data_IF_161587748965
#
_entry.id   IF_161587748965
#
_cell.length_a   1.000
_cell.length_b   1.000
_cell.length_c   1.000
_cell.angle_alpha   90.00
_cell.angle_beta   90.00
_cell.angle_gamma   90.00
#
_symmetry.space_group_name_H-M   'P 1'
#
loop_
_entity.id
_entity.type
_entity.pdbx_description
1 polymer ?
#
# COMPACT_ATOMS: atom_id res chain seq x y z
N UNK A 1 -7.62 12.46 -14.75
CA UNK A 1 -7.71 12.51 -13.05
C UNK A 1 -7.61 11.28 -13.17
N UNK A 2 -6.05 10.63 -12.66
CA UNK A 2 -5.25 9.48 -12.08
C UNK A 2 -6.22 8.51 -11.19
N UNK A 3 -7.53 7.77 -11.85
CA UNK A 3 -8.33 6.95 -10.72
C UNK A 3 -8.46 5.22 -11.31
N UNK A 4 -8.52 4.45 -10.71
CA UNK A 4 -9.26 3.54 -10.97
C UNK A 4 -10.27 2.55 -9.73
N UNK A 5 -11.11 1.71 -10.55
CA UNK A 5 -12.00 0.46 -10.10
C UNK A 5 -11.49 -0.48 -10.34
N UNK A 6 -11.64 -1.62 -8.98
CA UNK A 6 -11.14 -2.54 -9.33
C UNK A 6 -12.32 -3.42 -8.32
N UNK A 7 -12.77 -4.59 -9.02
CA UNK A 7 -13.61 -5.30 -8.37
C UNK A 7 -13.07 -6.90 -8.32
N UNK A 8 -13.15 -7.27 -7.56
CA UNK A 8 -12.32 -8.49 -7.27
C UNK A 8 -13.19 -9.63 -6.81
N UNK A 9 -13.32 -11.02 -7.32
CA UNK A 9 -13.98 -11.89 -6.89
C UNK A 9 -13.43 -13.28 -7.21
N UNK A 10 -12.93 -13.77 -5.63
CA UNK A 10 -12.84 -15.18 -5.95
C UNK A 10 -14.10 -16.28 -5.08
N UNK A 11 -13.39 -17.76 -4.56
CA UNK A 11 -14.75 -18.16 -3.86
C UNK A 11 -14.53 -17.92 -2.71
N UNK A 12 -13.50 -16.93 -1.88
CA UNK A 12 -13.48 -16.74 -0.35
C UNK A 12 -13.61 -15.11 -0.34
N UNK A 13 -13.35 -14.53 -1.46
CA UNK A 13 -13.74 -12.84 -1.22
C UNK A 13 -14.44 -12.36 -2.26
N UNK A 14 -14.82 -11.02 -1.86
CA UNK A 14 -15.65 -10.56 -2.63
C UNK A 14 -14.93 -8.87 -2.63
N UNK A 15 -14.49 -8.07 -3.30
CA UNK A 15 -13.93 -7.04 -2.62
C UNK A 15 -13.98 -5.73 -3.82
N UNK A 16 -14.03 -4.35 -3.99
CA UNK A 16 -14.69 -3.68 -4.44
C UNK A 16 -13.31 -2.46 -3.85
N UNK A 17 -12.08 -1.71 -4.70
CA UNK A 17 -11.51 -1.02 -4.39
C UNK A 17 -11.76 0.39 -5.20
N UNK A 18 -11.78 0.95 -5.10
CA UNK A 18 -11.61 2.91 -5.90
C UNK A 18 -10.41 3.68 -5.39
N UNK A 19 -9.52 4.02 -6.38
CA UNK A 19 -8.55 4.93 -5.86
C UNK A 19 -8.49 6.24 -6.41
N UNK A 20 -8.45 7.03 -6.27
CA UNK A 20 -7.72 8.18 -6.75
C UNK A 20 -6.30 8.75 -6.37
N UNK A 21 -5.55 8.62 -7.22
CA UNK A 21 -4.17 8.95 -6.47
C UNK A 21 -3.65 10.58 -6.55
N UNK A 22 -4.71 11.38 -7.47
CA UNK A 22 -4.59 13.00 -6.79
C UNK A 22 -5.59 13.77 -5.70
N UNK A 23 -6.21 12.77 -4.76
CA UNK A 23 -7.17 12.58 -3.70
C UNK A 23 -6.81 13.57 -2.82
N UNK A 24 -7.56 13.85 -1.98
CA UNK A 24 -7.33 14.66 -0.60
C UNK A 24 -7.37 13.66 0.52
N UNK A 25 -7.52 12.42 0.78
CA UNK A 25 -7.14 11.38 1.75
C UNK A 25 -8.62 10.91 2.18
N UNK A 26 -9.26 11.20 1.63
CA UNK A 26 -10.99 11.09 1.95
C UNK A 26 -11.03 9.09 1.91
N UNK A 27 -11.28 8.45 2.65
CA UNK A 27 -11.79 7.43 2.84
C UNK A 27 -13.17 6.65 3.21
N UNK A 28 -13.32 5.51 2.61
CA UNK A 28 -14.34 4.61 3.05
C UNK A 28 -14.27 3.23 3.11
N UNK A 29 -13.41 2.44 4.58
CA UNK A 29 -13.13 1.38 4.57
C UNK A 29 -14.24 0.18 5.54
N UNK A 30 -14.17 -0.89 4.76
CA UNK A 30 -14.84 -1.98 5.72
C UNK A 30 -14.54 -2.92 4.55
N UNK A 31 -13.36 -3.57 5.39
CA UNK A 31 -12.84 -4.75 5.44
C UNK A 31 -13.26 -6.55 6.36
N UNK A 32 -14.12 -5.83 7.00
CA UNK A 32 -14.10 -7.06 7.87
C UNK A 32 -13.25 -7.27 9.11
N UNK A 33 -12.17 -6.58 8.94
CA UNK A 33 -10.89 -6.74 9.76
C UNK A 33 -10.39 -5.47 10.66
N UNK A 34 -10.66 -5.25 11.80
CA UNK A 34 -10.77 -3.64 12.40
C UNK A 34 -9.60 -3.46 12.19
N UNK A 35 -8.34 -4.14 12.40
CA UNK A 35 -7.09 -3.42 12.87
C UNK A 35 -6.70 -2.96 11.09
N UNK A 36 -7.17 -3.45 10.06
CA UNK A 36 -6.60 -3.51 8.77
C UNK A 36 -7.54 -2.51 8.04
N UNK A 37 -8.71 -2.13 8.78
CA UNK A 37 -9.82 -0.95 8.39
C UNK A 37 -8.94 0.48 9.08
N UNK A 38 -8.22 0.73 9.75
CA UNK A 38 -7.57 1.24 10.48
C UNK A 38 -6.32 1.57 9.79
N UNK A 39 -5.41 0.58 9.52
CA UNK A 39 -4.11 0.91 8.46
C UNK A 39 -4.41 1.33 7.33
N UNK A 40 -5.85 0.67 6.37
CA UNK A 40 -6.30 1.44 5.43
C UNK A 40 -6.18 2.95 5.53
N UNK A 41 -7.11 3.07 6.44
CA UNK A 41 -7.49 4.60 6.82
C UNK A 41 -6.50 5.17 6.50
N UNK A 42 -5.02 4.75 7.56
CA UNK A 42 -3.83 5.81 7.72
C UNK A 42 -3.38 5.97 5.96
N UNK A 43 -3.48 5.14 5.62
CA UNK A 43 -2.68 4.80 4.20
C UNK A 43 -2.53 6.23 3.57
N UNK A 44 -4.82 5.66 3.29
CA UNK A 44 -5.52 6.94 2.79
C UNK A 44 -4.99 8.38 2.93
N UNK A 45 -5.05 8.34 3.94
CA UNK A 45 -4.84 10.11 5.37
C UNK A 45 -3.84 10.65 4.87
N UNK A 46 -2.77 9.64 4.98
CA UNK A 46 -1.06 9.85 4.89
C UNK A 46 -0.87 10.02 3.14
N UNK A 47 -1.35 8.90 2.97
CA UNK A 47 -0.59 9.08 0.84
C UNK A 47 -1.66 10.38 0.44
N UNK A 48 -2.74 10.93 1.09
CA UNK A 48 -3.54 11.77 0.28
C UNK A 48 -4.03 11.26 -0.70
N UNK A 49 -4.44 9.51 -0.77
CA UNK A 49 -5.32 9.03 -1.89
C UNK A 49 -6.98 9.18 -1.47
N UNK A 50 -7.89 9.37 -2.22
CA UNK A 50 -9.05 9.08 -1.95
C UNK A 50 -9.35 7.60 -2.41
N UNK A 51 -9.78 6.95 -1.65
CA UNK A 51 -9.90 5.31 -1.08
C UNK A 51 -11.10 4.83 -0.69
N UNK A 52 -11.77 3.61 -1.51
CA UNK A 52 -12.52 3.28 -1.17
C UNK A 52 -12.37 1.68 -0.64
N UNK A 53 -12.58 0.99 0.02
CA UNK A 53 -12.10 -0.75 0.15
C UNK A 53 -13.39 -1.26 0.82
N UNK A 54 -14.33 -2.13 0.15
CA UNK A 54 -14.76 -3.04 0.56
C UNK A 54 -14.91 -4.44 0.44
N UNK A 55 -14.92 -4.92 1.65
CA UNK A 55 -14.70 -6.41 1.19
C UNK A 55 -15.50 -7.75 1.64
N UNK A 56 -15.83 -8.27 1.98
CA UNK A 56 -16.77 -9.51 2.16
C UNK A 56 -15.74 -10.78 1.78
N UNK A 57 -15.12 -11.49 2.53
CA UNK A 57 -14.09 -12.69 3.23
C UNK A 57 -15.11 -13.40 4.13
N UNK A 58 -14.05 -14.75 3.82
CA UNK A 58 -14.42 -15.94 4.73
C UNK A 58 -13.79 -15.49 6.28
N UNK A 59 -13.36 -14.60 6.43
CA UNK A 59 -13.30 -14.53 8.08
C UNK A 59 -13.70 -15.19 8.67
N UNK A 60 -14.14 -16.34 8.80
CA UNK A 60 -14.58 -17.30 10.11
C UNK A 60 -13.64 -18.54 9.94
N UNK A 61 -12.94 -18.63 8.47
CA UNK A 61 -11.41 -18.82 8.30
C UNK A 61 -10.58 -18.33 9.35
N UNK A 62 -9.76 -17.30 8.50
CA UNK A 62 -8.68 -16.14 9.25
C UNK A 62 -9.04 -14.93 8.71
N UNK A 63 -8.39 -14.05 8.62
CA UNK A 63 -7.94 -12.41 7.80
C UNK A 63 -7.33 -12.85 6.99
N UNK A 64 -6.55 -14.08 6.50
CA UNK A 64 -5.84 -14.23 5.41
C UNK A 64 -6.29 -14.00 4.05
N UNK A 65 -7.07 -14.47 3.48
CA UNK A 65 -7.77 -14.17 2.45
C UNK A 65 -7.99 -12.59 2.18
N UNK A 66 -8.57 -12.29 3.26
CA UNK A 66 -9.26 -11.15 2.42
C UNK A 66 -8.06 -10.03 2.75
N UNK A 67 -7.36 -10.11 3.66
CA UNK A 67 -5.97 -8.76 3.58
C UNK A 67 -4.92 -9.08 2.85
N UNK A 68 -4.83 -10.46 2.30
CA UNK A 68 -3.68 -10.86 0.55
C UNK A 68 -4.73 -10.56 -0.44
N UNK A 69 -6.15 -10.90 -0.83
CA UNK A 69 -6.70 -10.13 -2.05
C UNK A 69 -7.06 -8.76 -2.11
N UNK A 70 -7.16 -8.38 -0.52
CA UNK A 70 -7.06 -6.59 -0.55
C UNK A 70 -5.72 -5.87 -0.89
N UNK A 71 -4.52 -6.69 -1.02
CA UNK A 71 -3.54 -6.35 -1.28
C UNK A 71 -3.19 -6.32 -2.63
N UNK A 72 -3.50 -7.65 -3.53
CA UNK A 72 -3.65 -7.66 -4.83
C UNK A 72 -4.39 -6.12 -5.49
N UNK A 73 -6.19 -6.29 -4.89
CA UNK A 73 -6.77 -4.95 -5.35
C UNK A 73 -6.53 -4.00 -5.64
N UNK A 74 -5.61 -3.75 -4.09
CA UNK A 74 -5.05 -2.28 -4.01
C UNK A 74 -4.33 -2.01 -5.06
N UNK A 75 -3.13 -2.88 -4.95
CA UNK A 75 -2.32 -3.34 -6.20
C UNK A 75 -2.54 -3.05 -7.54
N UNK A 76 -3.37 -3.38 -8.32
CA UNK A 76 -4.09 -3.49 -9.48
C UNK A 76 -5.03 -2.34 -9.25
N UNK A 77 -5.36 -1.63 -8.76
CA UNK A 77 -6.06 0.00 -8.60
C UNK A 77 -4.46 0.58 -8.80
N UNK A 78 -3.65 1.06 -7.82
CA UNK A 78 -2.55 1.40 -8.31
C UNK A 78 -1.62 1.37 -9.59
N UNK A 79 -1.61 0.40 -10.58
CA UNK A 79 -1.76 -0.10 -11.64
C UNK A 79 -1.87 0.04 -12.72
N UNK A 80 -3.33 0.20 -12.63
CA UNK A 80 -4.10 1.06 -13.41
C UNK A 80 -4.27 2.47 -13.48
N UNK A 81 -4.58 2.85 -12.05
CA UNK A 81 -4.53 4.37 -12.15
C UNK A 81 -3.28 5.19 -12.68
N UNK A 82 -2.03 4.28 -12.94
CA UNK A 82 -0.67 4.88 -13.04
C UNK A 82 -0.87 5.34 -14.77
N UNK A 83 -1.28 4.50 -15.19
CA UNK A 83 -1.60 4.45 -16.83
C UNK A 83 0.28 4.02 -17.37
N UNK A 84 0.22 5.05 -17.99
CA UNK A 84 1.02 4.91 -18.79
C UNK A 84 3.03 5.78 -17.86
N UNK A 85 2.71 6.10 -16.74
CA UNK A 85 3.41 6.24 -15.97
C UNK A 85 4.34 8.09 -16.52
N UNK A 86 3.91 8.39 -17.33
CA UNK A 86 4.61 9.86 -17.54
C UNK A 86 4.43 10.68 -16.82
N UNK A 87 5.40 11.45 -16.49
CA UNK A 87 5.90 12.96 -15.86
C UNK A 87 5.22 12.43 -13.93
N UNK A 88 5.65 11.28 -13.52
CA UNK A 88 5.59 10.96 -12.47
C UNK A 88 7.13 10.80 -12.00
N UNK A 89 7.34 11.43 -10.74
CA UNK A 89 8.38 11.38 -10.02
C UNK A 89 9.38 9.69 -10.10
N UNK A 90 8.46 8.69 -9.96
CA UNK A 90 8.59 7.28 -9.84
C UNK A 90 9.20 7.05 -8.90
N UNK A 91 10.51 7.11 -8.03
CA UNK A 91 11.03 7.34 -7.01
C UNK A 91 10.65 7.87 -5.60
N UNK A 92 10.14 6.91 -4.28
CA UNK A 92 9.51 7.98 -3.10
C UNK A 92 10.81 7.29 -2.23
N UNK A 93 10.49 7.76 -1.16
CA UNK A 93 11.50 7.11 0.08
C UNK A 93 10.62 8.17 1.73
N UNK A 94 9.80 7.44 2.34
CA UNK A 94 9.99 8.25 3.76
C UNK A 94 10.78 7.67 4.71
N UNK A 95 12.01 8.35 5.82
CA UNK A 95 11.08 8.03 7.49
C UNK A 95 11.27 8.13 8.36
N UNK A 96 9.59 7.29 8.89
CA UNK A 96 9.02 8.17 9.73
C UNK A 96 9.01 7.33 10.90
N UNK A 97 9.05 8.23 11.89
CA UNK A 97 8.80 7.95 13.48
C UNK A 97 7.44 7.80 13.89
N UNK A 98 7.09 6.19 14.42
CA UNK A 98 6.24 6.55 15.35
C UNK A 98 6.33 6.01 16.73
N UNK A 99 6.29 7.19 17.76
CA UNK A 99 6.65 7.39 19.37
C UNK A 99 8.48 6.50 19.49
N UNK A 100 8.43 5.38 19.76
CA UNK A 100 9.62 4.17 19.85
C UNK A 100 10.49 4.08 18.08
N UNK A 101 9.50 3.69 17.45
CA UNK A 101 9.30 2.85 16.46
C UNK A 101 9.94 3.77 14.79
N UNK A 102 10.81 3.66 14.38
CA UNK A 102 11.30 4.35 13.17
C UNK A 102 11.18 3.47 11.69
N UNK A 103 10.45 4.03 11.18
CA UNK A 103 10.67 3.10 9.68
C UNK A 103 11.20 4.33 8.46
N UNK A 104 12.02 2.53 8.01
CA UNK A 104 12.09 3.41 6.39
C UNK A 104 11.76 2.89 5.19
N UNK A 105 11.36 3.67 4.58
CA UNK A 105 10.46 2.74 3.34
C UNK A 105 11.13 3.30 2.22
N UNK A 106 11.45 2.76 0.84
CA UNK A 106 11.85 3.25 -0.53
C UNK A 106 10.74 2.75 -1.19
N UNK A 107 10.69 3.34 -2.29
CA UNK A 107 9.78 2.32 -3.40
C UNK A 107 10.41 3.04 -4.97
N UNK A 108 10.20 2.43 -5.97
CA UNK A 108 10.44 2.51 -7.01
C UNK A 108 9.44 1.91 -7.98
N UNK A 109 9.11 2.45 -9.22
CA UNK A 109 7.59 2.40 -9.43
C UNK A 109 8.05 1.67 -11.29
N UNK A 110 9.02 0.75 -11.01
CA UNK A 110 9.33 0.36 -12.10
C UNK A 110 8.81 -0.73 -13.24
N UNK A 111 7.63 -0.87 -12.95
CA UNK A 111 7.19 -2.36 -13.25
C UNK A 111 8.11 -3.68 -13.38
N UNK A 112 8.81 -3.30 -12.17
CA UNK A 112 9.39 -4.79 -11.94
C UNK A 112 8.86 -5.01 -10.34
N UNK A 113 8.44 -6.34 -9.72
CA UNK A 113 7.92 -6.74 -8.19
C UNK A 113 9.12 -7.13 -7.71
N UNK A 114 9.36 -6.42 -6.68
CA UNK A 114 9.90 -6.82 -5.46
C UNK A 114 9.46 -6.51 -4.16
N UNK A 115 9.67 -7.31 -3.20
CA UNK A 115 9.58 -6.62 -1.71
C UNK A 115 11.03 -7.11 -0.66
N UNK A 116 10.79 -5.96 -0.35
CA UNK A 116 12.68 -6.57 0.71
C UNK A 116 11.67 -5.92 2.01
N UNK A 117 10.92 -7.11 2.98
CA UNK A 117 10.84 -6.75 4.31
C UNK A 117 11.17 -6.96 5.04
N UNK A 118 11.49 -6.45 6.28
CA UNK A 118 12.65 -5.95 7.38
C UNK A 118 11.47 -5.56 8.85
N UNK A 119 10.85 -6.43 8.89
CA UNK A 119 10.11 -5.83 10.37
C UNK A 119 10.44 -6.76 10.81
N UNK A 120 10.35 -6.42 12.25
CA UNK A 120 10.94 -7.66 13.33
C UNK A 120 9.63 -7.58 14.51
N UNK A 121 8.52 -8.23 14.28
CA UNK A 121 7.08 -7.56 15.07
C UNK A 121 7.06 -8.70 16.46
N UNK A 122 7.08 -7.56 17.48
CA UNK A 122 7.68 -8.53 18.59
C UNK A 122 6.52 -9.85 19.27
N UNK A 123 5.32 -9.20 18.75
CA UNK A 123 3.83 -10.09 18.76
C UNK A 123 3.15 -10.71 17.46
N UNK A 124 2.61 -11.81 17.91
CA UNK A 124 1.76 -12.72 17.06
C UNK A 124 0.64 -11.58 16.21
N UNK A 125 -0.29 -11.50 17.26
CA UNK A 125 -1.20 -10.21 17.19
C UNK A 125 -1.89 -8.94 17.76
N UNK A 126 -2.03 -8.01 16.87
CA UNK A 126 -2.63 -6.79 17.39
C UNK A 126 -4.10 -6.81 17.09
N UNK A 127 -4.74 -6.89 18.46
CA UNK A 127 -6.30 -7.05 18.89
C UNK A 127 -6.03 -8.63 18.16
N UNK A 128 -7.16 -8.83 16.76
CA UNK A 128 -7.67 -10.03 16.44
C UNK A 128 -6.69 -10.18 15.06
N UNK A 129 -5.79 -9.45 14.54
CA UNK A 129 -5.21 -9.11 13.57
C UNK A 129 -4.05 -10.13 13.83
N UNK A 130 -3.58 -11.24 12.51
CA UNK A 130 -2.49 -11.72 12.74
C UNK A 130 -1.18 -11.04 12.14
N UNK A 131 0.12 -11.11 12.70
CA UNK A 131 0.95 -9.48 11.87
C UNK A 131 1.94 -10.21 11.26
N UNK A 132 1.93 -11.51 10.80
CA UNK A 132 2.45 -11.92 10.01
C UNK A 132 1.39 -11.79 8.40
N UNK A 133 0.39 -11.30 8.31
CA UNK A 133 -0.42 -11.00 7.36
C UNK A 133 0.09 -9.24 6.69
N UNK A 134 0.57 -8.47 7.24
CA UNK A 134 0.84 -7.29 7.02
C UNK A 134 2.50 -7.58 5.83
N UNK A 135 2.76 -8.53 5.69
CA UNK A 135 4.38 -8.93 4.68
C UNK A 135 3.32 -9.55 3.46
N UNK A 136 1.89 -10.33 3.86
CA UNK A 136 0.79 -11.01 3.01
C UNK A 136 -0.04 -10.14 1.63
N UNK A 137 -0.20 -8.92 3.09
CA UNK A 137 -0.83 -7.54 1.94
C UNK A 137 0.46 -7.27 1.23
N UNK A 138 1.39 -6.91 1.54
CA UNK A 138 2.60 -5.73 0.70
C UNK A 138 2.88 -6.62 -0.27
N UNK A 139 2.78 -8.12 -0.18
CA UNK A 139 3.55 -8.70 -1.01
C UNK A 139 2.50 -8.68 -2.52
N UNK A 140 1.17 -9.12 -1.68
CA UNK A 140 -0.19 -9.11 -2.70
C UNK A 140 -0.03 -7.28 -3.62
N UNK A 141 -0.14 -6.33 -2.60
CA UNK A 141 0.11 -5.25 -3.54
C UNK A 141 1.44 -4.94 -4.44
N UNK A 142 2.75 -5.30 -3.65
CA UNK A 142 3.97 -5.13 -4.76
C UNK A 142 3.74 -5.59 -6.22
N UNK A 143 3.11 -7.32 -6.14
CA UNK A 143 2.94 -8.05 -7.18
C UNK A 143 2.33 -7.30 -8.46
N UNK A 144 1.09 -6.50 -7.78
CA UNK A 144 0.20 -6.19 -8.74
C UNK A 144 0.51 -4.60 -9.13
N UNK A 145 0.85 -3.76 -8.23
CA UNK A 145 1.39 -2.47 -8.38
C UNK A 145 2.47 -2.56 -9.64
N UNK A 146 2.97 -3.76 -9.00
CA UNK A 146 4.37 -4.15 -10.02
C UNK A 146 5.55 -2.88 -9.68
N UNK A 147 5.80 -2.94 -8.64
CA UNK A 147 6.81 -1.66 -7.76
C UNK A 147 7.81 -2.82 -7.41
N UNK A 148 9.28 -2.67 -6.98
CA UNK A 148 9.67 -2.24 -5.93
C UNK A 148 9.46 -1.50 -4.83
N UNK A 149 9.59 -2.46 -3.77
CA UNK A 149 9.09 -1.67 -2.49
C UNK A 149 10.60 -2.35 -1.42
N UNK A 150 10.60 -1.39 -0.45
CA UNK A 150 11.19 -1.42 0.73
C UNK A 150 11.09 -1.01 1.75
N UNK A 151 10.97 -2.07 2.95
CA UNK A 151 10.90 -1.67 4.16
C UNK A 151 11.73 -1.84 5.30
N UNK A 152 12.44 -1.22 6.06
CA UNK A 152 13.06 -1.37 6.83
C UNK A 152 12.86 -0.98 8.67
N UNK A 153 12.68 -1.77 9.24
CA UNK A 153 12.94 -1.40 10.69
C UNK A 153 13.94 -0.54 11.36
N UNK A 154 14.15 0.58 11.25
CA UNK A 154 15.38 1.02 12.61
C UNK A 154 15.02 0.95 13.94
N UNK A 155 13.95 1.01 14.91
CA UNK A 155 13.67 0.52 15.62
C UNK A 155 12.32 0.54 15.72
N UNK A 156 11.94 0.41 17.40
CA UNK A 156 10.19 -0.23 17.79
C UNK A 156 10.74 -1.08 18.50
N UNK A 157 9.71 -1.53 19.47
CA UNK A 157 9.26 -2.53 20.45
C UNK A 157 7.95 -2.53 20.29
N UNK A 158 6.86 -1.98 20.39
CA UNK A 158 5.85 -1.90 19.98
C UNK A 158 4.95 -2.36 18.72
N UNK A 159 4.22 -3.66 18.68
CA UNK A 159 3.79 -3.89 17.20
C UNK A 159 2.78 -3.52 16.80
N UNK A 160 2.23 -2.28 17.31
CA UNK A 160 1.25 -1.56 16.83
C UNK A 160 1.66 -0.80 15.96
N UNK A 161 3.01 0.27 16.61
CA UNK A 161 3.17 1.38 16.58
C UNK A 161 4.39 0.98 15.48
N UNK A 162 5.19 -0.33 14.90
CA UNK A 162 5.69 -0.74 13.89
C UNK A 162 4.80 -0.90 12.21
N UNK A 163 3.73 -1.35 12.52
CA UNK A 163 2.66 -1.64 11.40
C UNK A 163 2.33 -0.35 11.17
N UNK A 164 1.71 0.48 12.04
CA UNK A 164 0.77 1.72 11.81
C UNK A 164 2.21 2.66 11.37
N UNK A 165 3.47 3.07 11.54
CA UNK A 165 4.68 3.33 11.46
C UNK A 165 4.96 2.96 9.59
N UNK A 166 4.95 1.61 9.78
CA UNK A 166 5.10 1.31 8.09
C UNK A 166 3.92 1.51 7.23
N UNK A 167 2.25 1.69 7.40
CA UNK A 167 1.46 1.58 6.45
C UNK A 167 0.90 3.18 6.12
N UNK A 168 1.65 4.05 7.44
CA UNK A 168 1.99 5.61 6.81
C UNK A 168 3.28 5.89 6.22
N UNK A 169 4.33 5.64 6.56
CA UNK A 169 5.74 5.14 5.91
C UNK A 169 5.58 5.01 4.42
N UNK A 170 4.99 3.83 3.84
CA UNK A 170 4.21 3.58 2.73
C UNK A 170 3.48 4.48 1.59
N UNK A 171 2.75 4.95 2.84
CA UNK A 171 1.73 5.80 2.28
C UNK A 171 2.92 6.85 1.39
N UNK A 172 3.29 7.45 1.87
CA UNK A 172 4.07 9.30 2.19
C UNK A 172 4.98 8.55 1.01
N UNK A 173 5.76 7.66 0.67
CA UNK A 173 7.20 7.41 -0.09
C UNK A 173 6.06 7.18 -1.59
N UNK A 174 4.87 6.30 -1.62
CA UNK A 174 3.99 6.08 -2.81
C UNK A 174 4.00 7.55 -3.43
N UNK A 175 3.24 8.29 -2.49
CA UNK A 175 2.64 9.68 -2.60
C UNK A 175 3.87 10.48 -3.26
N UNK A 176 4.73 10.56 -2.99
CA UNK A 176 5.83 11.29 -3.10
C UNK A 176 6.12 10.13 -4.89
N UNK A 177 6.43 9.45 -4.65
CA UNK A 177 6.60 8.47 -6.29
C UNK A 177 5.50 8.81 -7.13
N UNK A 178 4.44 9.11 -6.87
CA UNK A 178 3.35 9.18 -8.19
C UNK A 178 3.23 10.54 -8.21
N UNK A 179 4.17 11.64 -7.41
CA UNK A 179 3.47 12.84 -7.83
C UNK A 179 4.73 13.25 -9.05
N UNK A 180 3.13 14.05 -9.92
CA UNK A 180 4.38 14.45 -11.20
C UNK A 180 5.17 15.22 -11.11
N UNK A 181 5.95 15.11 -11.62
CA UNK A 181 7.41 15.75 -12.19
C UNK A 181 6.87 17.36 -13.42
N UNK A 182 7.13 18.42 -12.78
CA UNK A 182 6.87 19.66 -13.62
C UNK A 182 7.76 19.68 -14.79
N UNK A 183 8.60 19.71 -14.54
CA UNK A 183 10.24 19.78 -15.31
C UNK A 183 10.14 19.13 -16.27
N UNK A 184 9.97 17.45 -16.51
CA UNK A 184 9.20 16.34 -17.11
C UNK A 184 8.53 15.50 -16.99
N UNK A 185 7.17 16.79 -17.33
CA UNK A 185 5.62 16.15 -17.71
C UNK A 185 5.30 14.89 -18.66
N UNK A 186 5.81 15.36 -19.57
CA UNK A 186 6.17 14.49 -20.94
C UNK A 186 6.95 13.83 -21.13
N UNK A 187 7.93 13.16 -19.87
CA UNK A 187 8.22 12.28 -20.07
C UNK A 187 8.32 11.02 -19.50
N UNK A 188 8.57 9.77 -19.77
CA UNK A 188 8.50 8.63 -18.86
C UNK A 188 10.16 8.35 -18.13
N UNK A 189 10.35 8.52 -16.95
CA UNK A 189 11.46 8.47 -15.94
C UNK A 189 11.99 7.13 -16.02
N UNK A 190 12.57 7.12 -17.37
CA UNK A 190 13.66 5.56 -17.87
C UNK A 190 14.26 6.04 -19.23
N UNK A 191 15.40 5.31 -18.93
CA UNK A 191 16.36 5.43 -20.06
C UNK A 191 16.14 4.34 -21.51
N UNK A 192 15.01 3.60 -20.50
CA UNK A 192 14.29 2.47 -22.18
C UNK A 192 13.06 3.02 -22.59
N UNK A 193 13.17 3.97 -21.97
CA UNK A 193 11.59 4.59 -22.76
C UNK A 193 10.02 3.64 -22.27
N UNK A 194 10.40 3.36 -21.28
CA UNK A 194 9.32 2.45 -20.41
C UNK A 194 9.39 2.04 -19.36
N UNK A 195 8.25 1.72 -18.51
CA UNK A 195 8.52 1.26 -16.81
C UNK A 195 7.44 -0.06 -16.81
#
# INVERSE_FOLDING_TARGET
>A
MRQAEIIRKTGETNILVRLELDGTGKHQIDTGVGFLNHMLELFARHGRFDLEVRCKGDTWVDDHHSTEDIGIALGQAFDAALGDKKGIRRYGQRLLPMDESLILTAVDLSGRSYLGYGLEIPTEKVGTFDTELAEEFFLGFVRNARCTLHIRQMSGSNSHHILEGTFKSVARALREAVSLDPEAADEIPSTKGML
#
